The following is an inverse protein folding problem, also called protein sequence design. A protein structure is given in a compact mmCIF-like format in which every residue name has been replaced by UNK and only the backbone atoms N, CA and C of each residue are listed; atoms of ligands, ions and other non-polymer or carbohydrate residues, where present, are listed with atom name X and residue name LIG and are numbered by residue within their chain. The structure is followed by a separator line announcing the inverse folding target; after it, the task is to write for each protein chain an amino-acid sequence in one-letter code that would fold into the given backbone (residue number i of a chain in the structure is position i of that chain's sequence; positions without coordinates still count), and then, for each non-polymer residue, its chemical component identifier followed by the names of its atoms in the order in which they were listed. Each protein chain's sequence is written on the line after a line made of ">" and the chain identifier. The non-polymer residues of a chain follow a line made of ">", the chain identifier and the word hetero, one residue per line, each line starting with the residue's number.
data_IF_801202179364
#
_entry.id   IF_801202179364
#
_cell.length_a   1.000
_cell.length_b   1.000
_cell.length_c   1.000
_cell.angle_alpha   90.00
_cell.angle_beta   90.00
_cell.angle_gamma   90.00
#
_symmetry.space_group_name_H-M   'P 1'
#
loop_
_entity.id
_entity.type
_entity.pdbx_description
1 polymer ?
#
# COMPACT_ATOMS: atom_id res chain seq x y z
N UNK A 1 -2.11 -5.41 49.35
CA UNK A 1 -1.57 -4.95 47.79
C UNK A 1 -2.15 -3.57 47.40
N UNK A 2 -3.87 -3.00 47.76
CA UNK A 2 -4.08 -2.14 47.80
C UNK A 2 -3.57 -0.97 48.42
N UNK A 3 -3.95 -1.60 49.73
CA UNK A 3 -3.28 -0.50 50.81
C UNK A 3 -1.24 -0.36 50.75
N UNK A 4 -0.71 -1.24 50.36
CA UNK A 4 0.78 -0.51 49.66
C UNK A 4 0.83 0.27 48.56
N UNK A 5 -0.17 0.29 47.88
CA UNK A 5 -0.26 1.23 46.66
C UNK A 5 -0.52 2.68 47.17
N UNK A 6 -1.72 2.80 48.41
CA UNK A 6 -2.19 3.84 49.08
C UNK A 6 -0.64 4.71 49.48
N UNK A 7 0.06 3.89 50.92
CA UNK A 7 1.12 4.26 51.20
C UNK A 7 2.44 5.08 50.07
N UNK A 8 2.21 4.26 49.13
CA UNK A 8 3.38 4.97 47.93
C UNK A 8 3.02 6.29 47.25
N UNK A 9 1.87 6.20 47.68
CA UNK A 9 1.25 7.50 46.72
C UNK A 9 0.98 8.70 47.99
N UNK A 10 1.42 8.37 48.60
CA UNK A 10 0.82 9.38 50.07
C UNK A 10 2.53 10.14 50.16
N UNK A 11 3.42 9.68 50.19
CA UNK A 11 4.81 10.17 49.97
C UNK A 11 5.48 10.52 48.41
N UNK A 12 5.04 10.51 47.51
CA UNK A 12 5.52 11.40 46.54
C UNK A 12 4.87 12.50 46.00
N UNK A 13 5.24 13.87 46.08
CA UNK A 13 4.83 14.97 45.44
C UNK A 13 4.30 15.11 44.24
N UNK A 14 4.82 13.60 43.26
CA UNK A 14 4.06 13.59 42.12
C UNK A 14 2.97 13.59 42.17
N UNK A 15 2.20 14.09 41.74
CA UNK A 15 0.17 13.36 40.96
C UNK A 15 0.18 12.37 40.07
N UNK A 16 0.66 11.43 40.55
CA UNK A 16 -0.24 10.21 39.45
C UNK A 16 -1.31 9.44 39.50
N UNK A 17 -1.81 9.99 37.97
CA UNK A 17 -2.68 9.48 37.90
C UNK A 17 -2.83 8.07 37.56
N UNK A 18 -3.51 7.27 38.69
CA UNK A 18 -3.69 5.71 39.21
C UNK A 18 -4.56 5.51 37.63
N UNK A 19 -3.53 4.41 36.90
CA UNK A 19 -4.31 3.96 35.73
C UNK A 19 -4.67 2.28 36.25
N UNK A 20 -5.53 1.45 36.34
CA UNK A 20 -5.64 0.25 36.34
C UNK A 20 -4.90 -0.38 35.85
N UNK A 21 -4.19 -1.47 36.23
CA UNK A 21 -4.08 -2.68 35.27
C UNK A 21 -4.98 -3.27 34.19
N UNK A 22 -6.01 -3.35 34.76
CA UNK A 22 -7.18 -3.58 33.48
C UNK A 22 -7.35 -2.97 32.11
N UNK A 23 -7.53 -1.55 32.91
CA UNK A 23 -7.47 -0.88 31.46
C UNK A 23 -5.96 -0.35 30.46
N UNK A 24 -5.30 -1.14 30.93
CA UNK A 24 -4.19 -0.76 30.17
C UNK A 24 -4.06 -2.45 29.48
N UNK A 25 -4.43 -3.83 30.02
CA UNK A 25 -4.88 -5.31 29.48
C UNK A 25 -5.77 -4.80 28.50
N UNK A 26 -7.09 -4.13 28.27
CA UNK A 26 -7.89 -4.07 27.28
C UNK A 26 -7.21 -2.83 25.95
N UNK A 27 -6.46 -1.97 26.74
CA UNK A 27 -6.05 -1.27 25.19
C UNK A 27 -4.74 -2.26 24.45
N UNK A 28 -4.24 -2.91 24.97
CA UNK A 28 -3.31 -3.75 24.36
C UNK A 28 -4.20 -4.63 23.62
N UNK A 29 -4.91 -5.10 24.04
CA UNK A 29 -5.92 -6.32 23.16
C UNK A 29 -6.84 -5.81 21.77
N UNK A 30 -6.38 -4.57 22.04
CA UNK A 30 -7.65 -3.97 20.68
C UNK A 30 -6.60 -2.82 20.22
N UNK A 31 -5.41 -3.32 20.34
CA UNK A 31 -4.48 -2.51 19.51
C UNK A 31 -4.29 -3.87 18.98
N UNK A 32 -3.58 -4.83 19.69
CA UNK A 32 -3.31 -6.33 18.66
C UNK A 32 -4.64 -6.65 17.53
N UNK A 33 -5.62 -6.27 18.06
CA UNK A 33 -6.77 -6.61 17.32
C UNK A 33 -6.70 -5.46 15.74
N UNK A 34 -6.68 -4.58 16.48
CA UNK A 34 -6.53 -3.14 15.05
C UNK A 34 -5.05 -3.97 14.08
N UNK A 35 -4.19 -4.41 14.47
CA UNK A 35 -2.96 -4.87 13.71
C UNK A 35 -3.15 -6.08 13.33
N UNK A 36 -3.98 -6.40 13.43
CA UNK A 36 -4.53 -8.08 12.95
C UNK A 36 -5.40 -7.55 11.84
N UNK A 37 -6.34 -6.83 11.87
CA UNK A 37 -7.44 -6.37 11.24
C UNK A 37 -6.10 -5.36 9.50
N UNK A 38 -5.47 -4.86 10.26
CA UNK A 38 -4.49 -3.88 9.58
C UNK A 38 -3.73 -4.55 8.50
N UNK A 39 -3.07 -5.95 8.92
CA UNK A 39 -2.49 -6.79 8.12
C UNK A 39 -3.42 -7.78 7.60
N UNK A 40 -4.77 -7.98 7.72
CA UNK A 40 -5.39 -8.93 6.92
C UNK A 40 -5.96 -7.93 5.54
N UNK A 41 -6.01 -6.62 5.85
CA UNK A 41 -6.27 -6.05 4.85
C UNK A 41 -5.62 -5.74 4.25
N UNK A 42 -3.96 -5.73 4.42
CA UNK A 42 -2.73 -5.38 3.20
C UNK A 42 -2.58 -7.03 2.88
N UNK A 43 -2.85 -8.05 3.02
CA UNK A 43 -3.03 -9.13 2.19
C UNK A 43 -3.66 -9.24 1.37
N UNK A 44 -5.06 -8.73 1.35
CA UNK A 44 -6.27 -8.45 -0.02
C UNK A 44 -5.60 -7.19 -0.45
N UNK A 45 -4.81 -6.82 -0.33
CA UNK A 45 -4.47 -5.31 -1.62
C UNK A 45 -2.99 -5.73 -1.85
N UNK A 46 -2.13 -6.94 -1.65
CA UNK A 46 -0.98 -7.26 -2.08
C UNK A 46 -1.46 -8.45 -2.84
N UNK A 47 -2.17 -8.66 -3.33
CA UNK A 47 -2.46 -9.17 -4.92
C UNK A 47 -2.23 -8.55 -6.06
N UNK A 48 -0.92 -9.34 -6.78
CA UNK A 48 -0.40 -8.07 -7.83
C UNK A 48 -1.07 -8.07 -9.05
N UNK A 49 -1.80 -6.86 -8.42
CA UNK A 49 -2.96 -6.45 -9.78
C UNK A 49 -2.39 -6.96 -10.76
N UNK A 50 -2.67 -7.95 -11.55
CA UNK A 50 -1.96 -7.89 -12.91
C UNK A 50 -2.59 -6.90 -14.05
N UNK A 51 -1.56 -5.42 -13.63
CA UNK A 51 -1.78 -4.44 -14.75
C UNK A 51 -2.19 -4.78 -16.02
N UNK A 52 -3.02 -4.55 -17.09
CA UNK A 52 -2.62 -4.90 -18.06
C UNK A 52 -2.01 -3.69 -18.93
N UNK A 53 -1.17 -4.53 -19.86
CA UNK A 53 0.02 -4.48 -20.95
C UNK A 53 -0.83 -3.69 -21.42
N UNK A 54 -0.74 -2.13 -21.65
CA UNK A 54 -1.48 -1.40 -22.74
C UNK A 54 -0.04 -0.61 -24.06
N UNK A 55 0.71 -0.79 -24.10
CA UNK A 55 1.93 -0.39 -24.63
C UNK A 55 3.63 -0.53 -24.29
N UNK A 56 4.28 0.55 -24.48
CA UNK A 56 5.26 0.61 -24.45
C UNK A 56 5.99 2.34 -24.44
N UNK A 57 6.83 2.70 -24.22
CA UNK A 57 7.12 3.62 -23.84
C UNK A 57 8.93 3.93 -24.02
N UNK A 58 9.53 4.96 -24.28
CA UNK A 58 10.94 5.35 -24.31
C UNK A 58 11.19 5.52 -22.99
N UNK A 59 12.44 5.45 -22.84
CA UNK A 59 12.73 5.30 -20.85
C UNK A 59 12.89 7.11 -20.97
N UNK A 60 12.98 7.90 -21.91
CA UNK A 60 13.11 9.71 -21.45
C UNK A 60 11.41 9.69 -21.39
N UNK A 61 10.47 8.99 -21.81
CA UNK A 61 9.04 9.23 -22.17
C UNK A 61 8.87 10.43 -23.47
N UNK A 62 9.41 9.94 -23.90
CA UNK A 62 9.16 11.51 -25.49
C UNK A 62 8.15 10.39 -26.31
N UNK A 63 8.18 8.86 -26.60
CA UNK A 63 7.50 8.26 -27.29
C UNK A 63 7.04 7.39 -27.02
N UNK A 64 5.37 7.03 -27.70
CA UNK A 64 4.50 6.00 -26.83
C UNK A 64 4.23 4.99 -27.79
N UNK A 65 4.09 3.63 -27.61
CA UNK A 65 3.10 2.90 -28.91
C UNK A 65 2.57 1.79 -28.09
N UNK A 66 1.53 1.40 -28.88
CA UNK A 66 0.83 0.11 -28.53
C UNK A 66 1.11 -0.71 -29.17
N UNK A 67 2.36 -0.43 -30.13
CA UNK A 67 3.15 -1.56 -30.85
C UNK A 67 4.10 -1.84 -31.06
N UNK A 68 4.59 -3.27 -30.17
CA UNK A 68 5.82 -3.95 -29.56
C UNK A 68 7.08 -3.57 -30.95
N UNK A 69 6.49 -3.89 -32.32
CA UNK A 69 7.54 -4.01 -33.37
C UNK A 69 7.79 -2.59 -33.39
N UNK A 70 6.99 -1.38 -33.29
CA UNK A 70 7.12 0.27 -33.34
C UNK A 70 8.97 0.14 -32.35
N UNK A 71 8.30 -0.21 -30.86
CA UNK A 71 8.85 0.30 -29.69
C UNK A 71 10.02 -0.33 -30.09
N UNK A 72 10.52 -1.85 -30.66
CA UNK A 72 11.47 -2.28 -30.75
C UNK A 72 12.30 -1.74 -31.74
N UNK A 73 12.48 -0.95 -32.59
CA UNK A 73 12.87 -0.47 -33.79
C UNK A 73 13.08 1.24 -33.66
N UNK A 74 12.79 1.71 -32.32
CA UNK A 74 12.74 3.13 -31.49
C UNK A 74 14.84 3.31 -31.76
N UNK A 75 15.85 2.46 -31.37
CA UNK A 75 16.64 2.92 -31.17
C UNK A 75 17.28 1.48 -30.50
N UNK A 76 19.21 1.10 -31.07
CA UNK A 76 19.62 0.22 -30.79
C UNK A 76 19.86 0.48 -29.12
N UNK A 77 20.03 1.74 -29.09
CA UNK A 77 20.47 2.57 -27.21
C UNK A 77 19.21 2.69 -26.88
N UNK A 78 17.66 3.16 -26.94
CA UNK A 78 16.98 3.37 -26.38
C UNK A 78 16.35 2.13 -25.44
N UNK A 79 16.43 2.40 -24.08
CA UNK A 79 15.29 1.58 -23.12
C UNK A 79 14.27 1.67 -23.64
N UNK A 80 13.14 0.24 -23.33
CA UNK A 80 12.10 0.29 -23.75
C UNK A 80 11.32 -0.24 -22.60
N UNK A 81 10.34 0.60 -21.97
CA UNK A 81 9.59 0.54 -20.32
C UNK A 81 8.12 0.15 -21.20
N UNK A 82 7.68 -0.89 -20.68
CA UNK A 82 6.20 -1.78 -20.44
C UNK A 82 5.58 0.22 -20.02
N UNK A 83 4.22 0.17 -20.63
CA UNK A 83 3.16 0.83 -20.13
C UNK A 83 1.81 0.19 -19.63
N UNK A 84 1.67 0.05 -18.52
CA UNK A 84 0.05 -0.48 -17.83
C UNK A 84 -0.71 0.45 -17.55
N UNK A 85 -2.08 -0.43 -17.88
CA UNK A 85 -3.31 0.44 -17.21
C UNK A 85 -3.52 1.32 -15.87
N UNK A 86 -3.69 2.57 -16.13
CA UNK A 86 -3.46 3.34 -15.03
C UNK A 86 -2.19 4.12 -14.75
N UNK A 87 -1.40 4.01 -15.62
CA UNK A 87 -0.25 4.62 -15.39
C UNK A 87 -0.15 5.91 -15.40
N UNK A 88 0.59 7.06 -14.85
CA UNK A 88 0.41 8.67 -15.01
C UNK A 88 1.41 8.96 -16.31
N UNK A 89 0.88 9.88 -17.01
CA UNK A 89 1.37 10.41 -18.12
C UNK A 89 1.49 9.42 -19.09
N UNK A 90 0.16 8.83 -19.14
CA UNK A 90 0.33 7.90 -20.62
C UNK A 90 -0.60 8.67 -21.50
N UNK A 91 -0.41 8.71 -22.73
CA UNK A 91 -1.40 9.37 -23.86
C UNK A 91 -2.18 8.30 -24.87
N UNK A 92 -1.46 6.73 -24.48
CA UNK A 92 -2.05 5.73 -25.23
C UNK A 92 -3.42 5.46 -24.23
N UNK A 93 -4.70 5.44 -25.01
CA UNK A 93 -6.06 5.76 -23.90
C UNK A 93 -6.26 4.06 -24.41
N UNK A 94 -6.77 2.91 -23.03
CA UNK A 94 -7.53 2.04 -23.03
C UNK A 94 -8.28 1.97 -24.20
N UNK A 95 -7.52 1.14 -25.50
CA UNK A 95 -9.14 0.88 -26.36
C UNK A 95 -9.32 -0.15 -25.77
N UNK A 96 -10.10 -0.84 -25.20
CA UNK A 96 -11.04 -2.04 -25.06
C UNK A 96 -11.39 -2.58 -26.16
N UNK A 97 -10.20 -3.21 -26.92
CA UNK A 97 -11.04 -4.44 -27.78
C UNK A 97 -11.65 -5.33 -26.44
N UNK A 98 -12.65 -4.77 -27.16
CA UNK A 98 -13.99 -5.77 -26.46
C UNK A 98 -13.92 -7.06 -26.87
N UNK A 99 -13.33 -8.00 -26.31
CA UNK A 99 -13.38 -9.61 -26.72
C UNK A 99 -14.54 -10.30 -26.30
N UNK A 100 -16.18 -9.62 -27.21
CA UNK A 100 -17.65 -11.00 -27.23
C UNK A 100 -16.78 -11.85 -27.51
N UNK A 101 -17.17 -12.92 -26.71
CA UNK A 101 -17.03 -14.32 -27.21
C UNK A 101 -17.99 -14.65 -28.19
N UNK A 102 -17.90 -15.32 -29.50
CA UNK A 102 -19.38 -15.62 -30.42
C UNK A 102 -19.14 -17.30 -30.04
#
# INVERSE_FOLDING_TARGET
>A
MREHCEEIMAASPLRYAYIPASSIITLIDRIEKAEAELSAATETCSQPIQKKLIGWRTEDYTEETNNIELARNWAPNIGVLPIFEGDINTNISTTTIDTTPL
#
